data_IF_502024048243
#
_entry.id   IF_502024048243
#
_cell.length_a   1.000
_cell.length_b   1.000
_cell.length_c   1.000
_cell.angle_alpha   90.00
_cell.angle_beta   90.00
_cell.angle_gamma   90.00
#
_symmetry.space_group_name_H-M   'P 1'
#
loop_
_entity.id
_entity.type
_entity.pdbx_description
1 polymer ?
#
# COMPACT_ATOMS: atom_id res chain seq x y z
N UNK A 1 56.21 -73.95 14.61
CA UNK A 1 55.68 -74.35 15.59
C UNK A 1 55.23 -73.68 16.03
N UNK A 2 53.62 -73.03 16.05
CA UNK A 2 52.84 -74.12 16.67
C UNK A 2 51.68 -73.26 17.64
N UNK A 3 50.77 -72.78 17.44
CA UNK A 3 49.40 -72.58 18.24
C UNK A 3 49.25 -70.85 19.24
N UNK A 4 48.57 -70.00 19.03
CA UNK A 4 46.49 -71.07 19.27
C UNK A 4 45.84 -69.62 18.44
N UNK A 5 44.77 -70.24 18.19
CA UNK A 5 43.40 -69.10 18.27
C UNK A 5 43.01 -68.86 19.78
N UNK A 6 42.35 -67.82 19.61
CA UNK A 6 41.02 -67.74 20.57
C UNK A 6 40.33 -66.22 20.38
N UNK A 7 39.39 -66.93 19.82
CA UNK A 7 38.37 -66.01 19.28
C UNK A 7 37.31 -65.05 20.21
N UNK A 8 36.84 -63.81 20.33
CA UNK A 8 35.98 -63.14 21.11
C UNK A 8 34.78 -62.46 19.86
N UNK A 9 33.97 -63.15 19.72
CA UNK A 9 32.88 -62.16 19.15
C UNK A 9 32.08 -60.88 20.38
N UNK A 10 32.22 -60.34 19.58
CA UNK A 10 31.35 -58.90 20.17
C UNK A 10 30.19 -58.32 19.30
N UNK A 11 29.05 -58.76 19.85
CA UNK A 11 27.90 -58.63 19.28
C UNK A 11 27.98 -57.11 18.94
N UNK A 12 27.62 -56.22 18.15
CA UNK A 12 27.36 -54.94 17.73
C UNK A 12 26.23 -54.93 17.76
N UNK A 13 25.38 -54.82 18.34
CA UNK A 13 24.22 -54.37 18.30
C UNK A 13 23.82 -52.99 17.78
N UNK A 14 23.08 -52.96 16.61
CA UNK A 14 22.91 -51.72 16.02
C UNK A 14 21.51 -51.19 16.14
N UNK A 15 21.12 -50.25 16.94
CA UNK A 15 20.23 -49.68 17.08
C UNK A 15 19.71 -48.14 15.69
N UNK A 16 19.30 -49.17 14.98
CA UNK A 16 18.56 -48.18 13.64
C UNK A 16 17.42 -47.63 14.82
N UNK A 17 17.56 -46.58 15.30
CA UNK A 17 16.88 -45.42 15.70
C UNK A 17 16.24 -44.80 14.23
N UNK A 18 14.71 -45.43 13.99
CA UNK A 18 14.49 -45.59 12.94
C UNK A 18 13.56 -43.96 13.04
N UNK A 19 13.86 -43.41 11.76
CA UNK A 19 13.67 -41.90 11.43
C UNK A 19 12.49 -41.64 11.30
N UNK A 20 11.31 -42.77 11.35
CA UNK A 20 10.05 -42.82 11.43
C UNK A 20 9.15 -42.69 12.67
N UNK A 21 10.03 -42.60 13.62
CA UNK A 21 9.53 -42.25 15.05
C UNK A 21 10.09 -40.94 15.56
N UNK A 22 10.52 -40.31 15.13
CA UNK A 22 10.84 -38.95 15.22
C UNK A 22 9.95 -37.94 14.37
N UNK A 23 9.44 -38.15 13.24
CA UNK A 23 8.38 -37.67 12.58
C UNK A 23 7.53 -37.75 13.24
N UNK A 24 6.64 -38.76 13.65
CA UNK A 24 5.63 -38.84 14.62
C UNK A 24 5.54 -37.67 16.00
N UNK A 25 6.44 -37.91 16.66
CA UNK A 25 6.85 -37.00 17.52
C UNK A 25 6.59 -35.39 17.06
N UNK A 26 7.16 -35.08 16.20
CA UNK A 26 7.28 -33.78 15.57
C UNK A 26 5.86 -33.08 15.49
N UNK A 27 4.80 -34.08 14.78
CA UNK A 27 3.79 -34.26 14.31
C UNK A 27 2.33 -33.69 15.30
N UNK A 28 2.97 -34.54 16.95
CA UNK A 28 2.20 -34.59 17.70
C UNK A 28 2.34 -32.91 18.44
N UNK A 29 3.43 -32.69 18.42
CA UNK A 29 3.40 -31.86 19.35
C UNK A 29 3.37 -30.55 18.14
N UNK A 30 3.19 -30.57 17.07
CA UNK A 30 2.57 -29.14 16.12
C UNK A 30 1.78 -29.31 16.29
N UNK A 31 0.67 -30.59 16.44
CA UNK A 31 -0.71 -30.13 16.75
C UNK A 31 -1.14 -29.61 18.16
N UNK A 32 -0.61 -30.42 19.08
CA UNK A 32 -0.62 -29.36 20.68
C UNK A 32 -0.24 -28.31 20.21
N UNK A 33 0.42 -27.82 19.70
CA UNK A 33 1.10 -25.97 19.99
C UNK A 33 0.18 -25.41 18.96
N UNK A 34 -0.50 -25.92 17.87
CA UNK A 34 -1.90 -25.11 17.34
C UNK A 34 -2.75 -25.42 17.68
N UNK A 35 -3.31 -26.46 18.62
CA UNK A 35 -4.17 -26.39 19.08
C UNK A 35 -4.30 -25.85 20.68
N UNK A 36 -3.19 -25.12 21.25
CA UNK A 36 -3.51 -24.24 22.18
C UNK A 36 -3.42 -23.08 21.68
N UNK A 37 -2.74 -22.83 20.70
CA UNK A 37 -3.52 -21.48 19.97
C UNK A 37 -4.67 -21.28 20.00
N UNK A 38 -5.15 -21.98 19.69
CA UNK A 38 -7.12 -22.03 19.40
C UNK A 38 -7.50 -22.33 21.00
N UNK A 39 -7.02 -22.57 21.63
CA UNK A 39 -7.99 -22.77 23.40
C UNK A 39 -7.36 -21.72 23.92
N UNK A 40 -6.66 -20.52 23.78
CA UNK A 40 -6.85 -18.91 24.53
C UNK A 40 -7.96 -18.40 24.20
N UNK A 41 -9.30 -18.58 25.56
CA UNK A 41 -10.39 -17.75 25.52
C UNK A 41 -10.29 -16.16 26.03
N UNK A 42 -9.05 -15.52 26.23
CA UNK A 42 -8.80 -14.74 26.85
C UNK A 42 -8.08 -13.69 25.90
N UNK A 43 -8.24 -13.89 24.82
CA UNK A 43 -7.78 -12.41 23.68
C UNK A 43 -9.53 -11.90 23.95
N UNK A 44 -9.09 -10.75 24.77
CA UNK A 44 -10.08 -9.58 24.85
C UNK A 44 -9.90 -8.61 23.89
N UNK A 45 -10.60 -9.04 22.81
CA UNK A 45 -10.72 -8.17 21.62
C UNK A 45 -11.46 -6.76 22.16
N UNK A 46 -10.56 -6.18 22.11
CA UNK A 46 -10.98 -4.69 22.45
C UNK A 46 -12.53 -4.66 21.09
N UNK A 47 -13.56 -4.15 21.67
CA UNK A 47 -14.79 -4.21 20.36
C UNK A 47 -14.41 -3.14 19.40
N UNK A 48 -14.28 -3.72 18.26
CA UNK A 48 -13.83 -2.81 17.17
C UNK A 48 -14.57 -1.79 16.49
N UNK A 49 -14.88 -0.64 16.74
CA UNK A 49 -15.55 0.18 16.24
C UNK A 49 -15.56 0.38 14.66
N UNK A 50 -16.32 0.73 13.81
CA UNK A 50 -16.20 1.11 12.64
C UNK A 50 -17.72 1.60 12.15
N UNK A 51 -16.98 3.00 11.43
CA UNK A 51 -17.73 4.01 10.63
C UNK A 51 -17.45 3.99 9.36
N UNK A 52 -18.70 3.87 8.67
CA UNK A 52 -18.65 3.97 7.22
C UNK A 52 -19.39 4.93 6.60
N UNK A 53 -18.18 5.67 6.10
CA UNK A 53 -18.21 7.02 4.75
C UNK A 53 -18.47 6.66 3.21
N UNK A 54 -19.03 7.45 2.50
CA UNK A 54 -19.33 7.34 0.73
C UNK A 54 -18.59 8.43 0.73
N UNK A 55 -17.49 8.35 -0.41
CA UNK A 55 -17.02 9.86 -1.12
C UNK A 55 -16.51 9.58 -2.44
N UNK A 56 -16.19 10.89 -2.93
CA UNK A 56 -16.05 10.27 -4.42
C UNK A 56 -14.53 11.18 -4.44
N UNK A 57 -13.19 10.52 -4.73
CA UNK A 57 -11.95 10.73 -5.55
C UNK A 57 -11.56 11.11 -6.64
N UNK A 58 -11.51 12.53 -6.81
CA UNK A 58 -10.29 12.60 -8.51
C UNK A 58 -9.23 12.56 -8.62
N UNK A 59 -8.79 12.21 -9.31
CA UNK A 59 -7.09 12.62 -9.46
C UNK A 59 -6.85 13.00 -10.74
N UNK A 60 -5.49 13.60 -10.75
CA UNK A 60 -5.12 14.23 -12.00
C UNK A 60 -3.73 13.48 -12.11
N UNK A 61 -2.94 13.06 -13.07
CA UNK A 61 -1.40 12.35 -12.75
C UNK A 61 -0.96 13.13 -13.96
N UNK A 62 0.28 13.34 -13.67
CA UNK A 62 0.98 13.96 -15.00
C UNK A 62 2.59 13.71 -14.98
N UNK A 63 3.00 12.70 -15.83
CA UNK A 63 4.55 12.07 -15.87
C UNK A 63 4.93 12.66 -17.38
N UNK A 64 6.01 13.50 -16.74
CA UNK A 64 7.00 13.80 -18.15
C UNK A 64 8.44 13.46 -18.06
N UNK A 65 8.56 12.78 -19.05
CA UNK A 65 10.20 12.11 -19.30
C UNK A 65 10.42 13.38 -20.40
N UNK A 66 12.05 14.08 -19.79
CA UNK A 66 12.04 14.71 -20.94
C UNK A 66 13.65 14.36 -21.65
N UNK A 67 14.36 13.13 -21.02
CA UNK A 67 15.46 12.49 -21.19
C UNK A 67 15.44 11.04 -21.01
N UNK A 68 16.57 10.33 -21.35
CA UNK A 68 16.94 8.76 -20.86
C UNK A 68 16.80 8.92 -19.15
N UNK A 69 17.01 9.71 -18.90
CA UNK A 69 17.20 9.64 -17.48
C UNK A 69 16.25 10.49 -16.24
N UNK A 70 16.12 11.40 -17.32
CA UNK A 70 14.98 12.34 -16.35
C UNK A 70 13.54 12.91 -16.64
N UNK A 71 13.17 13.13 -15.21
CA UNK A 71 11.14 13.48 -15.92
C UNK A 71 11.11 14.25 -14.17
N UNK A 72 9.38 14.50 -15.03
CA UNK A 72 8.60 15.03 -13.48
C UNK A 72 7.74 13.93 -13.21
N UNK A 73 7.00 14.41 -12.08
CA UNK A 73 5.64 14.12 -11.56
C UNK A 73 5.27 15.50 -11.12
N UNK A 74 3.94 15.03 -11.26
CA UNK A 74 3.06 15.87 -10.84
C UNK A 74 1.65 15.36 -10.90
N UNK A 75 0.92 15.92 -9.16
CA UNK A 75 -0.46 14.99 -9.57
C UNK A 75 -1.31 15.98 -8.20
N UNK A 76 -2.61 15.98 -8.88
CA UNK A 76 -3.39 17.07 -8.22
C UNK A 76 -4.68 15.45 -7.49
N UNK A 77 -5.19 16.28 -6.25
CA UNK A 77 -6.05 14.99 -5.90
C UNK A 77 -7.20 16.34 -5.50
N UNK A 78 -8.52 16.17 -5.48
CA UNK A 78 -9.41 16.40 -4.60
C UNK A 78 -10.61 14.76 -4.04
N UNK A 79 -10.85 15.55 -2.67
CA UNK A 79 -12.02 14.28 -2.74
C UNK A 79 -12.44 14.47 -1.81
N UNK A 80 -13.81 14.37 -1.91
CA UNK A 80 -15.12 14.97 -0.68
C UNK A 80 -15.03 13.89 0.26
N UNK A 81 -16.22 14.91 1.39
CA UNK A 81 -16.44 14.20 2.71
C UNK A 81 -17.26 13.43 2.79
N UNK A 82 -18.57 12.98 2.60
CA UNK A 82 -19.53 12.24 3.07
C UNK A 82 -20.68 12.77 1.67
N UNK A 83 -21.39 11.42 1.93
CA UNK A 83 -22.85 10.99 0.83
C UNK A 83 -22.32 11.86 -0.87
N UNK A 84 -20.94 11.28 -1.12
CA UNK A 84 -20.55 11.56 -2.36
C UNK A 84 -20.25 12.87 -2.45
N UNK A 85 -21.36 13.60 -2.74
CA UNK A 85 -20.95 15.05 -3.23
C UNK A 85 -20.57 16.54 -2.19
N UNK A 86 -21.29 15.93 -0.95
CA UNK A 86 -21.01 16.95 0.16
C UNK A 86 -19.40 17.46 0.16
N UNK A 87 -19.06 18.07 0.63
CA UNK A 87 -18.34 19.17 1.12
C UNK A 87 -16.62 18.18 0.65
N UNK A 88 -15.84 19.16 0.55
CA UNK A 88 -14.42 18.63 0.29
C UNK A 88 -14.14 18.17 1.75
N UNK A 89 -13.20 16.48 1.27
CA UNK A 89 -12.18 16.12 2.86
C UNK A 89 -10.89 16.49 2.60
N UNK A 90 -10.46 16.75 1.40
CA UNK A 90 -8.91 17.02 1.25
C UNK A 90 -8.87 17.48 -0.26
N UNK A 91 -7.37 18.27 -0.11
CA UNK A 91 -6.88 18.33 -1.24
C UNK A 91 -5.49 18.27 -1.49
N UNK A 92 -4.78 17.64 -2.47
CA UNK A 92 -3.56 17.29 -2.60
C UNK A 92 -3.24 17.73 -3.72
N UNK A 93 -2.29 18.53 -3.69
CA UNK A 93 -0.96 19.02 -4.77
C UNK A 93 0.40 18.45 -4.60
N UNK A 94 1.11 17.54 -5.50
CA UNK A 94 2.02 17.51 -5.97
C UNK A 94 3.00 17.13 -6.88
N UNK A 95 4.37 17.38 -6.66
CA UNK A 95 5.69 17.50 -7.42
C UNK A 95 6.73 16.36 -7.28
N UNK A 96 7.51 15.96 -8.33
CA UNK A 96 8.54 15.56 -7.73
C UNK A 96 9.62 15.27 -9.07
N UNK A 97 10.27 15.31 -9.06
CA UNK A 97 11.96 14.61 -9.80
C UNK A 97 11.77 13.10 -10.20
N UNK A 98 11.86 13.02 -11.44
CA UNK A 98 11.42 11.15 -11.58
C UNK A 98 13.18 11.29 -12.00
N UNK A 99 14.10 10.39 -11.96
CA UNK A 99 15.49 9.55 -12.15
C UNK A 99 14.99 8.12 -12.61
N UNK A 100 14.79 7.91 -14.13
CA UNK A 100 14.94 6.72 -14.76
C UNK A 100 15.95 6.12 -14.92
N UNK A 101 16.07 4.66 -13.84
CA UNK A 101 17.39 3.71 -13.80
C UNK A 101 17.56 2.75 -15.43
N UNK A 102 15.84 2.54 -15.82
CA UNK A 102 15.30 2.27 -17.64
C UNK A 102 14.06 2.55 -17.21
N UNK A 103 13.71 1.88 -19.19
CA UNK A 103 12.57 2.25 -19.08
C UNK A 103 11.34 1.52 -18.09
N UNK A 104 11.79 0.65 -17.36
CA UNK A 104 10.69 0.11 -16.31
C UNK A 104 10.66 0.53 -15.11
N UNK A 105 12.10 0.84 -14.49
CA UNK A 105 12.18 1.03 -13.03
C UNK A 105 12.54 3.17 -12.97
N UNK A 106 12.06 3.10 -12.09
CA UNK A 106 12.24 4.78 -12.01
C UNK A 106 12.03 5.35 -10.38
N UNK A 107 13.13 5.86 -10.11
CA UNK A 107 12.86 6.57 -8.46
C UNK A 107 12.54 7.83 -8.55
N UNK A 108 11.55 8.41 -7.47
CA UNK A 108 11.00 9.78 -7.76
C UNK A 108 11.05 10.62 -5.89
N UNK A 109 11.58 11.65 -6.45
CA UNK A 109 11.76 12.31 -4.93
C UNK A 109 11.10 13.59 -4.74
N UNK A 110 10.05 14.13 -3.86
CA UNK A 110 9.42 15.25 -4.52
C UNK A 110 8.55 15.61 -3.17
N UNK A 111 7.56 16.46 -3.11
CA UNK A 111 6.77 17.27 -2.10
C UNK A 111 5.70 17.07 -2.35
N UNK A 112 4.79 17.04 -1.22
CA UNK A 112 3.18 17.35 -1.47
C UNK A 112 2.64 18.16 -0.71
N UNK A 113 1.87 18.99 -1.18
CA UNK A 113 1.26 20.39 0.28
C UNK A 113 -0.58 19.39 0.00
N UNK A 114 -0.86 18.99 0.99
CA UNK A 114 -1.94 18.41 1.46
C UNK A 114 -2.89 19.43 2.55
N UNK A 115 -4.17 20.04 1.80
CA UNK A 115 -4.91 20.53 2.99
C UNK A 115 -5.98 19.35 3.11
N UNK A 116 -5.99 19.42 4.74
CA UNK A 116 -7.15 18.85 5.40
C UNK A 116 -8.24 19.81 6.20
N UNK A 117 -9.76 19.33 4.94
CA UNK A 117 -10.47 20.42 5.07
C UNK A 117 -11.69 20.43 6.41
N UNK A 118 -12.33 21.04 6.88
CA UNK A 118 -13.03 21.02 8.22
C UNK A 118 -13.24 19.75 8.47
N UNK A 119 -13.29 19.01 9.90
CA UNK A 119 -13.53 18.05 10.34
C UNK A 119 -13.96 17.85 11.56
N UNK A 120 -14.28 17.09 12.08
CA UNK A 120 -14.57 16.64 13.94
C UNK A 120 -13.87 17.65 14.84
N UNK A 121 -12.67 17.42 14.67
CA UNK A 121 -11.26 18.29 15.54
C UNK A 121 -11.10 19.18 14.79
N UNK A 122 -11.67 20.03 14.11
CA UNK A 122 -10.87 21.35 13.45
C UNK A 122 -12.54 21.94 12.46
N UNK A 123 -13.30 21.98 13.12
CA UNK A 123 -14.47 22.23 12.42
C UNK A 123 -14.82 23.86 11.40
N UNK A 124 -14.05 24.59 11.77
CA UNK A 124 -14.00 25.42 11.16
C UNK A 124 -12.79 26.10 10.59
N UNK A 125 -11.71 25.06 10.65
CA UNK A 125 -10.25 25.99 9.97
C UNK A 125 -9.67 24.40 9.40
N UNK A 126 -8.73 25.00 8.27
CA UNK A 126 -8.19 24.02 7.26
C UNK A 126 -6.67 23.56 7.97
N UNK A 127 -6.48 22.28 8.12
CA UNK A 127 -4.93 22.01 8.71
C UNK A 127 -4.65 21.53 7.66
N UNK A 128 -3.18 22.37 7.19
CA UNK A 128 -2.01 22.01 6.32
C UNK A 128 -1.28 20.62 6.94
N UNK A 129 -0.95 20.06 6.02
CA UNK A 129 0.12 19.11 6.14
C UNK A 129 1.24 18.94 5.14
N UNK A 130 2.31 19.21 5.53
CA UNK A 130 3.37 19.18 4.02
C UNK A 130 4.29 17.89 4.28
N UNK A 131 4.53 17.04 3.47
CA UNK A 131 4.79 15.55 3.24
C UNK A 131 6.20 15.57 1.92
N UNK A 132 7.60 15.45 2.19
CA UNK A 132 8.67 15.29 1.55
C UNK A 132 8.34 13.81 1.22
N UNK A 133 8.39 13.02 0.10
CA UNK A 133 8.39 11.82 -0.29
C UNK A 133 9.20 11.27 -0.95
N UNK A 134 9.65 9.58 -0.76
CA UNK A 134 10.71 9.09 -1.84
C UNK A 134 9.97 8.10 -2.15
N UNK A 135 10.28 7.66 -4.00
CA UNK A 135 9.32 6.57 -4.38
C UNK A 135 10.36 5.81 -5.02
N UNK A 136 10.14 4.34 -5.25
CA UNK A 136 10.85 3.01 -5.89
C UNK A 136 9.61 3.06 -6.74
N UNK A 137 9.43 2.95 -8.26
CA UNK A 137 8.45 2.12 -9.00
C UNK A 137 9.14 1.59 -10.01
N UNK A 138 8.18 0.04 -10.51
CA UNK A 138 8.64 -0.70 -11.41
C UNK A 138 7.63 -1.01 -12.06
N UNK A 139 7.61 -1.74 -13.45
CA UNK A 139 6.59 -2.34 -14.59
C UNK A 139 7.29 -3.64 -14.61
N UNK A 140 6.39 -4.91 -14.86
CA UNK A 140 6.56 -5.44 -15.25
C UNK A 140 5.89 -6.31 -16.28
N UNK A 141 5.94 -6.27 -17.98
CA UNK A 141 5.06 -6.33 -18.84
C UNK A 141 4.91 -7.38 -19.18
N UNK A 142 3.62 -8.54 -19.37
CA UNK A 142 3.77 -9.39 -19.58
C UNK A 142 2.18 -9.52 -21.31
N UNK A 143 2.32 -10.20 -21.96
CA UNK A 143 1.56 -10.33 -23.12
C UNK A 143 -0.05 -9.71 -23.26
N UNK A 144 -1.00 -10.57 -21.89
CA UNK A 144 -1.70 -10.41 -21.37
C UNK A 144 -2.29 -9.74 -19.38
N UNK A 145 -0.90 -9.31 -19.43
CA UNK A 145 -0.85 -8.29 -17.70
C UNK A 145 -0.30 -7.68 -17.76
N UNK A 146 0.16 -6.23 -17.36
CA UNK A 146 0.80 -5.47 -16.76
C UNK A 146 0.85 -5.19 -15.66
N UNK A 147 1.73 -5.63 -15.10
CA UNK A 147 1.89 -5.09 -13.26
C UNK A 147 2.80 -3.95 -13.31
N UNK A 148 2.37 -3.25 -12.48
CA UNK A 148 3.03 -1.78 -11.72
C UNK A 148 3.44 -2.34 -10.55
N UNK A 149 4.46 -1.55 -9.59
CA UNK A 149 4.54 -2.19 -8.26
C UNK A 149 5.37 -0.70 -7.82
N UNK A 150 5.15 0.01 -6.67
CA UNK A 150 5.86 0.76 -5.93
C UNK A 150 5.78 1.14 -4.66
N UNK A 151 7.08 1.40 -3.86
CA UNK A 151 7.13 1.75 -3.00
C UNK A 151 7.61 3.11 -2.42
N UNK A 152 6.78 3.58 -1.67
CA UNK A 152 7.07 5.04 -1.12
C UNK A 152 7.06 5.24 0.21
N UNK A 153 8.13 6.12 0.55
CA UNK A 153 8.14 6.63 2.00
C UNK A 153 7.43 7.98 1.78
N UNK A 154 6.92 8.34 2.77
CA UNK A 154 6.58 9.98 3.46
C UNK A 154 6.78 10.50 4.73
N UNK A 155 7.51 11.48 5.06
CA UNK A 155 8.01 12.38 6.08
C UNK A 155 6.35 13.15 6.09
N UNK A 156 5.89 13.07 6.98
CA UNK A 156 4.60 13.94 7.31
C UNK A 156 4.02 14.92 8.25
N UNK A 157 4.55 16.08 8.09
CA UNK A 157 4.49 17.26 8.74
C UNK A 157 3.05 17.86 8.83
N UNK A 158 2.26 17.77 9.82
CA UNK A 158 0.73 17.47 10.31
C UNK A 158 0.43 19.25 10.93
N UNK A 159 0.01 19.99 10.71
CA UNK A 159 -0.19 21.57 11.55
C UNK A 159 -0.75 20.81 12.93
N UNK A 160 -0.51 21.46 14.14
CA UNK A 160 -1.30 20.54 15.16
C UNK A 160 -2.62 21.93 15.00
N UNK A 161 -3.25 20.83 15.90
CA UNK A 161 -4.75 21.86 16.15
C UNK A 161 -4.96 22.02 17.77
N UNK A 162 -5.17 23.45 17.82
CA UNK A 162 -5.27 23.85 18.94
C UNK A 162 -6.84 23.19 19.30
N UNK A 163 -7.81 24.03 18.77
CA UNK A 163 -9.58 23.70 19.29
C UNK A 163 -10.11 23.63 17.82
N UNK A 164 -11.48 23.66 17.69
CA UNK A 164 -12.03 23.52 16.67
C UNK A 164 -11.85 25.17 15.65
N UNK A 165 -11.58 26.08 15.93
CA UNK A 165 -11.50 27.23 15.44
C UNK A 165 -9.77 27.70 15.15
N UNK A 166 -8.62 27.19 15.41
CA UNK A 166 -7.44 27.64 15.53
C UNK A 166 -6.69 26.01 15.34
N UNK A 167 -5.46 27.03 14.79
CA UNK A 167 -3.87 25.55 14.54
C UNK A 167 -3.32 26.50 15.78
N UNK A 168 -2.61 25.32 16.35
CA UNK A 168 -1.40 25.52 17.48
C UNK A 168 0.05 25.61 17.03
N UNK A 169 0.94 25.94 17.16
CA UNK A 169 2.36 26.52 16.80
C UNK A 169 3.16 25.14 16.49
N UNK A 170 3.78 24.56 15.45
CA UNK A 170 4.33 23.21 15.20
C UNK A 170 3.61 22.36 14.84
N UNK A 171 4.12 21.08 14.75
CA UNK A 171 3.60 20.20 13.63
C UNK A 171 4.00 18.20 14.41
N UNK A 172 2.75 17.74 13.94
CA UNK A 172 3.35 16.69 14.64
C UNK A 172 3.38 15.79 13.26
N UNK A 173 4.50 15.05 13.67
CA UNK A 173 5.45 14.31 12.80
C UNK A 173 5.02 12.71 12.53
N UNK A 174 5.42 12.21 11.68
CA UNK A 174 5.59 10.96 11.85
C UNK A 174 5.69 10.47 10.05
N UNK A 175 6.63 9.14 9.78
CA UNK A 175 6.61 8.23 8.84
C UNK A 175 5.45 7.80 8.10
N UNK A 176 5.36 7.28 7.09
CA UNK A 176 4.19 6.56 6.58
C UNK A 176 5.06 5.68 5.16
N UNK A 177 5.15 4.29 5.19
CA UNK A 177 5.65 3.72 4.75
C UNK A 177 4.50 3.18 3.54
N UNK A 178 4.31 3.01 2.22
CA UNK A 178 3.48 2.81 1.43
C UNK A 178 3.83 1.50 0.72
N UNK A 179 3.17 0.45 0.28
CA UNK A 179 3.54 -0.11 -0.82
C UNK A 179 2.31 -0.79 -1.83
N UNK A 180 2.30 -0.45 -3.21
CA UNK A 180 1.64 -0.23 -3.96
C UNK A 180 1.66 -1.77 -5.21
N UNK A 181 0.43 -2.58 -5.60
CA UNK A 181 0.56 -3.30 -6.45
C UNK A 181 -0.98 -3.15 -7.52
N UNK A 182 -0.31 -2.87 -8.57
CA UNK A 182 -1.63 -2.96 -9.56
C UNK A 182 -1.58 -3.74 -10.53
N UNK A 183 -2.35 -4.68 -11.31
CA UNK A 183 -2.47 -4.95 -12.06
C UNK A 183 -3.74 -4.78 -13.39
N UNK A 184 -3.40 -4.75 -14.32
CA UNK A 184 -4.03 -4.45 -15.83
C UNK A 184 -4.05 -5.49 -16.45
N UNK A 185 -5.57 -6.10 -16.69
CA UNK A 185 -5.50 -7.16 -17.65
C UNK A 185 -6.57 -6.36 -19.25
N UNK A 186 -5.97 -6.53 -20.17
CA UNK A 186 -6.77 -5.97 -21.10
C UNK A 186 -7.92 -6.27 -21.86
N UNK A 187 -9.38 -6.05 -21.93
CA UNK A 187 -10.14 -6.55 -22.22
C UNK A 187 -10.74 -6.49 -24.15
N UNK A 188 -9.44 -6.05 -24.28
CA UNK A 188 -9.80 -6.09 -25.82
C UNK A 188 -8.80 -7.28 -26.70
N UNK A 189 -8.80 -7.25 -27.95
CA UNK A 189 -8.36 -7.98 -28.54
C UNK A 189 -6.77 -7.00 -29.30
N UNK A 190 -6.77 -5.92 -29.29
CA UNK A 190 -5.88 -4.92 -29.62
C UNK A 190 -4.88 -4.13 -28.35
N UNK A 191 -4.82 -4.87 -27.36
CA UNK A 191 -4.33 -4.79 -25.80
C UNK A 191 -3.76 -3.57 -25.51
N UNK A 192 -3.96 -2.68 -24.28
CA UNK A 192 -3.33 -1.66 -24.47
C UNK A 192 -2.90 -0.52 -25.38
N UNK A 193 -3.84 -0.58 -26.97
CA UNK A 193 -3.62 0.61 -27.85
C UNK A 193 -5.24 1.16 -27.30
N UNK A 194 -5.14 2.61 -28.03
CA UNK A 194 -5.84 3.82 -27.73
C UNK A 194 -7.61 3.00 -28.08
N UNK A 195 -7.95 3.69 -27.68
CA UNK A 195 -9.92 3.36 -27.79
C UNK A 195 -9.81 1.95 -27.43
N UNK A 196 -8.88 1.23 -26.13
CA UNK A 196 -9.15 0.03 -26.02
C UNK A 196 -9.75 -0.13 -24.07
N UNK A 197 -10.37 -0.99 -23.66
CA UNK A 197 -11.02 -0.94 -22.03
C UNK A 197 -9.64 -1.91 -21.57
N UNK A 198 -9.25 -2.18 -20.11
CA UNK A 198 -8.66 -3.05 -19.26
C UNK A 198 -8.64 -2.82 -18.15
N UNK A 199 -9.69 -4.06 -17.45
CA UNK A 199 -9.87 -4.34 -16.20
C UNK A 199 -8.41 -4.04 -15.43
N UNK A 200 -8.47 -3.28 -13.92
CA UNK A 200 -7.78 -2.75 -12.96
C UNK A 200 -8.16 -3.44 -11.35
N UNK A 201 -7.16 -4.35 -11.21
CA UNK A 201 -6.99 -4.43 -9.97
C UNK A 201 -5.58 -4.09 -9.19
N UNK A 202 -5.79 -2.86 -7.99
CA UNK A 202 -4.65 -2.46 -7.23
C UNK A 202 -5.30 -2.72 -5.98
N UNK A 203 -4.16 -2.91 -5.12
CA UNK A 203 -4.23 -3.22 -3.69
C UNK A 203 -2.88 -1.74 -3.61
N UNK A 204 -3.50 -1.24 -2.39
CA UNK A 204 -2.12 -0.39 -1.50
C UNK A 204 -1.82 -0.50 -0.06
N UNK A 205 -1.13 -1.00 0.44
CA UNK A 205 -1.11 -0.84 2.13
C UNK A 205 -0.17 0.55 3.08
N UNK A 206 -0.56 0.97 3.85
CA UNK A 206 -0.38 2.04 4.31
C UNK A 206 0.35 1.83 6.00
N UNK A 207 1.66 2.00 6.11
CA UNK A 207 2.25 1.70 7.62
C UNK A 207 2.43 2.99 8.29
N UNK A 208 2.13 3.47 8.91
CA UNK A 208 2.47 4.48 9.86
C UNK A 208 3.59 4.37 10.54
N UNK A 209 4.90 5.11 11.15
CA UNK A 209 5.96 4.71 12.16
C UNK A 209 6.52 6.12 12.70
N UNK A 210 7.16 5.86 14.22
CA UNK A 210 7.57 7.13 14.35
C UNK A 210 7.15 6.91 15.69
N UNK A 211 8.04 7.96 16.73
CA UNK A 211 7.60 8.65 18.13
C UNK A 211 5.92 8.79 18.33
N UNK A 212 5.64 9.74 17.22
CA UNK A 212 4.03 9.80 17.85
C UNK A 212 2.80 8.85 17.88
N UNK A 213 3.40 7.96 17.17
CA UNK A 213 2.74 6.58 16.80
C UNK A 213 2.56 5.61 17.60
N UNK A 214 1.06 5.53 18.30
CA UNK A 214 0.55 4.92 19.61
C UNK A 214 0.44 3.36 19.06
N UNK A 215 -0.92 3.52 18.63
CA UNK A 215 -1.64 2.35 18.00
C UNK A 215 -2.01 2.38 16.77
N UNK A 216 -1.94 3.42 15.52
CA UNK A 216 -2.49 3.12 14.10
C UNK A 216 -0.66 2.90 13.40
N UNK A 217 -0.41 1.86 13.80
CA UNK A 217 1.25 1.71 13.11
C UNK A 217 0.21 1.27 11.17
N UNK A 218 -0.77 0.34 11.77
CA UNK A 218 -1.56 0.47 10.35
C UNK A 218 -2.46 1.45 10.36
N UNK A 219 -1.95 2.36 9.03
CA UNK A 219 -2.89 2.91 8.76
C UNK A 219 -3.62 3.21 7.81
N UNK A 220 -4.06 2.63 6.70
CA UNK A 220 -5.18 1.94 5.80
C UNK A 220 -4.73 0.64 4.73
N UNK A 221 -5.51 0.58 4.48
CA UNK A 221 -5.45 -0.61 2.85
C UNK A 221 -6.16 0.19 2.07
N UNK A 222 -5.76 0.07 0.82
CA UNK A 222 -6.74 0.37 -0.52
C UNK A 222 -7.04 -0.36 -1.60
N UNK A 223 -8.35 -1.39 -1.41
CA UNK A 223 -8.21 -2.04 -2.57
C UNK A 223 -9.76 -1.20 -3.41
N UNK A 224 -8.65 -1.40 -4.96
CA UNK A 224 -10.10 -0.94 -5.99
C UNK A 224 -9.76 -2.13 -6.83
N UNK A 225 -10.96 -1.57 -7.53
CA UNK A 225 -11.55 -2.44 -8.72
C UNK A 225 -12.31 -1.59 -9.67
N UNK A 226 -11.76 -1.79 -11.11
CA UNK A 226 -12.50 -0.68 -12.20
C UNK A 226 -12.00 -1.11 -13.14
N UNK A 227 -12.21 -0.04 -13.70
CA UNK A 227 -11.42 -0.18 -15.72
C UNK A 227 -10.61 1.34 -16.19
N UNK A 228 -9.82 0.69 -16.72
CA UNK A 228 -9.00 1.55 -17.76
C UNK A 228 -9.24 2.19 -18.83
N UNK A 229 -9.79 2.87 -19.14
CA UNK A 229 -10.26 3.27 -20.51
C UNK A 229 -9.11 4.00 -21.29
N UNK A 230 -8.42 3.23 -22.22
CA UNK A 230 -7.04 3.91 -23.46
C UNK A 230 -7.33 5.30 -24.09
N UNK A 231 -7.42 6.08 -23.99
CA UNK A 231 -7.71 7.39 -24.66
C UNK A 231 -7.03 7.58 -25.93
N UNK A 232 -5.70 7.71 -25.65
CA UNK A 232 -4.52 7.73 -26.86
C UNK A 232 -3.41 6.78 -26.23
N UNK A 233 -2.21 7.26 -26.47
CA UNK A 233 -0.79 6.59 -26.23
C UNK A 233 -0.60 7.30 -24.99
N UNK A 234 -1.04 8.61 -24.57
CA UNK A 234 -0.32 9.13 -23.57
C UNK A 234 -1.29 9.32 -22.33
N UNK A 235 -2.55 9.18 -22.72
CA UNK A 235 -3.69 9.06 -21.49
C UNK A 235 -4.58 7.90 -21.38
N UNK A 236 -5.12 7.86 -20.27
CA UNK A 236 -6.06 6.56 -19.78
C UNK A 236 -6.75 7.78 -18.51
N UNK A 237 -7.88 7.18 -18.45
CA UNK A 237 -9.09 7.26 -17.76
C UNK A 237 -9.38 6.36 -16.73
N UNK A 238 -9.13 6.11 -16.12
CA UNK A 238 -9.53 4.99 -14.92
C UNK A 238 -10.63 5.10 -13.75
N UNK A 239 -11.51 4.40 -13.95
CA UNK A 239 -13.36 4.63 -12.84
C UNK A 239 -13.56 3.51 -12.92
N UNK A 240 -13.50 3.69 -11.44
CA UNK A 240 -14.21 2.22 -10.31
C UNK A 240 -14.37 2.53 -8.80
N UNK A 241 -14.74 1.45 -8.37
CA UNK A 241 -14.64 1.36 -6.96
C UNK A 241 -13.35 1.27 -5.95
N UNK A 242 -13.40 1.92 -5.01
CA UNK A 242 -12.17 1.37 -4.09
C UNK A 242 -12.96 1.43 -2.53
N UNK A 243 -12.51 0.45 -1.80
CA UNK A 243 -12.62 0.57 -0.77
C UNK A 243 -11.58 1.32 -0.36
N UNK A 244 -11.30 1.76 1.09
CA UNK A 244 -10.18 2.56 2.10
C UNK A 244 -10.74 2.21 3.64
N UNK A 245 -10.20 0.86 3.91
CA UNK A 245 -10.04 0.72 5.17
C UNK A 245 -8.86 1.14 6.57
N UNK A 246 -9.27 2.16 7.26
CA UNK A 246 -8.12 2.69 7.77
C UNK A 246 -8.67 2.51 9.74
N UNK A 247 -7.51 2.38 10.14
CA UNK A 247 -7.34 2.73 11.88
C UNK A 247 -7.17 4.29 12.09
N UNK A 248 -7.94 4.58 12.90
CA UNK A 248 -7.82 5.80 13.81
C UNK A 248 -6.98 5.88 14.78
N UNK A 249 -6.40 6.60 15.39
CA UNK A 249 -5.63 7.09 16.23
C UNK A 249 -5.46 6.73 17.47
N UNK A 250 -6.93 6.59 17.89
CA UNK A 250 -7.54 5.49 18.89
C UNK A 250 -7.28 4.13 18.74
N UNK A 251 -6.28 3.27 18.20
CA UNK A 251 -6.52 2.06 17.98
C UNK A 251 -7.08 1.15 17.87
N UNK A 252 -8.52 1.40 18.34
CA UNK A 252 -9.83 0.43 18.31
C UNK A 252 -11.06 1.46 17.61
N UNK A 253 -10.97 2.23 16.72
CA UNK A 253 -11.63 2.98 16.41
C UNK A 253 -11.34 2.38 14.33
N UNK A 254 -12.15 2.26 13.68
CA UNK A 254 -11.86 2.15 11.90
C UNK A 254 -12.91 3.03 11.44
N UNK A 255 -12.63 3.38 10.25
CA UNK A 255 -13.22 3.91 8.87
C UNK A 255 -13.23 2.69 7.92
N UNK A 256 -14.26 2.81 7.36
CA UNK A 256 -14.00 2.25 5.70
C UNK A 256 -15.15 3.01 4.81
N UNK A 257 -14.16 3.75 3.97
CA UNK A 257 -14.68 4.68 3.26
C UNK A 257 -15.00 4.08 1.92
N UNK A 258 -15.98 3.88 1.10
CA UNK A 258 -16.44 2.91 0.03
C UNK A 258 -16.63 4.76 -1.12
N UNK A 259 -15.29 4.40 -2.08
CA UNK A 259 -14.84 5.42 -2.73
C UNK A 259 -15.85 5.31 -4.39
N UNK A 260 -16.16 5.89 -4.90
CA UNK A 260 -15.81 6.19 -6.17
C UNK A 260 -14.70 6.89 -6.58
N UNK A 261 -14.01 6.08 -7.68
CA UNK A 261 -12.57 6.51 -7.80
C UNK A 261 -13.07 7.02 -9.87
N UNK A 262 -12.47 8.06 -9.54
CA UNK A 262 -12.06 8.80 -11.24
C UNK A 262 -10.50 9.56 -11.32
N UNK A 263 -9.42 8.92 -12.11
CA UNK A 263 -8.26 9.47 -12.12
C UNK A 263 -8.13 9.23 -13.57
N UNK A 264 -7.46 10.44 -13.98
CA UNK A 264 -6.77 10.51 -15.45
C UNK A 264 -5.27 10.64 -15.26
N UNK A 265 -5.11 10.27 -15.89
CA UNK A 265 -3.15 9.75 -16.07
C UNK A 265 -3.10 10.09 -17.63
N UNK A 266 -2.21 11.06 -17.24
CA UNK A 266 -1.29 11.96 -18.37
C UNK A 266 0.39 11.66 -18.55
N UNK A 267 0.87 11.04 -19.69
CA UNK A 267 2.16 10.35 -19.97
C UNK A 267 2.87 11.21 -20.91
N UNK A 268 3.22 11.65 -20.77
CA UNK A 268 4.31 12.67 -21.87
C UNK A 268 5.81 12.08 -22.14
N UNK A 269 6.17 11.72 -23.10
CA UNK A 269 7.36 11.32 -23.78
C UNK A 269 8.13 12.43 -24.39
N UNK A 270 8.78 13.65 -23.60
CA UNK A 270 9.56 14.77 -25.03
C UNK A 270 10.90 14.52 -25.60
N UNK A 271 11.31 13.02 -25.01
CA UNK A 271 12.98 12.67 -25.98
C UNK A 271 12.69 13.02 -27.26
N UNK A 272 13.71 13.50 -27.20
CA UNK A 272 14.33 13.69 -28.90
C UNK A 272 14.45 12.12 -29.57
N UNK A 273 13.37 11.57 -30.23
CA UNK A 273 13.82 10.23 -30.78
C UNK A 273 15.24 10.47 -31.84
#
# INVERSE_FOLDING_TARGET
>A
MSRALLLLSSSVASHTCTFSSLFNITRKYSLIILLSFLLNPNLFSQIKQTETVQQIWFGYFNQTRFSNTWGAWTDIHLRTKEDFVSDLSQSILRFGLTYYLNDDTKLTAGYAYVSHYPADNHKNVTMPEHRPWQQIQWHSKYSKLRLMQWFRLEERFRRKILNEDELAEGYNFNFRARYNILFMVPLSKNRFQPKTLSFVVNDEVHINFGKQIVYNYFDQNRFFLGFAYHVNKHDNLQVGYMNVFQQLPAGNKYRSNHVARVFYFHNLDLRKK
#
